data_IF_176443621822
#
_entry.id   IF_176443621822
#
_cell.length_a   1.000
_cell.length_b   1.000
_cell.length_c   1.000
_cell.angle_alpha   90.00
_cell.angle_beta   90.00
_cell.angle_gamma   90.00
#
_symmetry.space_group_name_H-M   'P 1'
#
loop_
_entity.id
_entity.type
_entity.pdbx_description
1 polymer ?
#
# COMPACT_ATOMS: atom_id res chain seq x y z
N UNK A 1 -7.89 2.20 -29.74
CA UNK A 1 -7.31 2.09 -28.70
C UNK A 1 -8.25 1.02 -27.75
N UNK A 2 -6.88 0.34 -26.78
CA UNK A 2 -7.27 -0.48 -25.95
C UNK A 2 -7.50 0.83 -24.51
N UNK A 3 -8.25 0.51 -24.21
CA UNK A 3 -8.83 1.36 -22.95
C UNK A 3 -7.82 0.95 -21.83
N UNK A 4 -6.99 1.69 -20.99
CA UNK A 4 -5.93 1.65 -20.19
C UNK A 4 -6.94 1.08 -18.77
N UNK A 5 -6.27 0.22 -18.51
CA UNK A 5 -6.80 -0.10 -17.03
C UNK A 5 -6.27 0.58 -15.61
N UNK A 6 -7.30 0.30 -14.71
CA UNK A 6 -7.22 1.28 -13.70
C UNK A 6 -6.37 1.39 -12.55
N UNK A 7 -5.92 1.62 -11.63
CA UNK A 7 -4.93 1.15 -10.35
C UNK A 7 -5.35 2.04 -9.27
N UNK A 8 -5.27 1.67 -8.25
CA UNK A 8 -5.33 2.63 -6.94
C UNK A 8 -3.55 1.98 -6.21
N UNK A 9 -3.23 3.08 -5.74
CA UNK A 9 -1.74 2.95 -5.33
C UNK A 9 -1.81 3.43 -3.82
N UNK A 10 -2.06 2.88 -2.89
CA UNK A 10 -1.86 3.60 -1.55
C UNK A 10 -0.32 3.83 -0.95
N UNK A 11 0.22 5.08 -0.52
CA UNK A 11 1.00 5.36 -0.08
C UNK A 11 2.40 5.59 -1.60
N UNK A 12 1.83 5.73 -2.44
CA UNK A 12 2.31 5.63 -3.77
C UNK A 12 3.32 6.76 -4.07
N UNK A 13 3.53 7.45 -3.37
CA UNK A 13 4.65 9.20 -3.32
C UNK A 13 6.32 8.44 -3.07
N UNK A 14 6.30 7.00 -2.65
CA UNK A 14 7.45 6.77 -2.25
C UNK A 14 7.71 5.54 -2.17
N UNK A 15 9.09 5.22 -2.31
CA UNK A 15 9.95 3.63 -2.16
C UNK A 15 9.19 2.65 -2.86
N UNK A 16 8.13 1.57 -2.39
CA UNK A 16 7.99 0.84 -3.26
C UNK A 16 7.11 1.10 -3.96
N UNK A 17 5.94 2.35 -3.38
CA UNK A 17 4.87 2.82 -3.77
C UNK A 17 5.09 3.49 -5.27
N UNK A 18 6.24 4.42 -4.96
CA UNK A 18 6.47 5.06 -6.38
C UNK A 18 7.24 3.83 -7.60
N UNK A 19 7.37 3.06 -6.90
CA UNK A 19 8.15 2.13 -7.79
C UNK A 19 6.66 1.07 -8.69
N UNK A 20 6.02 0.76 -7.68
CA UNK A 20 4.16 0.64 -8.16
C UNK A 20 3.75 1.50 -9.22
N UNK A 21 3.67 2.62 -8.89
CA UNK A 21 2.96 3.22 -10.03
C UNK A 21 3.58 3.75 -11.02
N UNK A 22 4.74 3.74 -11.19
CA UNK A 22 5.99 3.69 -12.31
C UNK A 22 5.65 2.78 -13.50
N UNK A 23 5.32 1.17 -12.68
CA UNK A 23 5.29 0.10 -13.13
C UNK A 23 4.24 -0.30 -14.09
N UNK A 24 2.92 0.40 -13.36
CA UNK A 24 1.54 0.06 -13.70
C UNK A 24 1.48 1.24 -14.60
N UNK A 25 2.14 2.34 -14.75
CA UNK A 25 1.95 3.38 -15.84
C UNK A 25 2.33 3.01 -17.00
N UNK A 26 3.81 2.21 -17.02
CA UNK A 26 4.34 1.70 -17.52
C UNK A 26 3.71 0.13 -18.34
N UNK A 27 2.73 -0.34 -17.44
CA UNK A 27 2.05 -1.54 -17.88
C UNK A 27 0.66 -1.24 -18.74
N UNK A 28 0.59 0.04 -19.13
CA UNK A 28 -0.59 0.84 -19.80
C UNK A 28 -2.14 0.77 -18.60
N UNK A 29 -1.59 1.42 -17.38
CA UNK A 29 -2.44 1.81 -16.33
C UNK A 29 -2.44 3.07 -16.26
N UNK A 30 -3.72 3.86 -15.65
CA UNK A 30 -3.88 4.96 -15.38
C UNK A 30 -3.90 4.87 -13.70
N UNK A 31 -3.26 5.60 -13.01
CA UNK A 31 -2.97 5.53 -11.71
C UNK A 31 -3.65 6.21 -10.60
N UNK A 32 -4.64 6.21 -9.86
CA UNK A 32 -5.06 7.18 -8.62
C UNK A 32 -3.76 6.35 -7.70
N UNK A 33 -3.03 7.48 -7.27
CA UNK A 33 -1.66 7.61 -6.48
C UNK A 33 -2.71 8.51 -4.92
N UNK A 34 -2.90 7.50 -3.71
CA UNK A 34 -2.62 8.03 -2.77
C UNK A 34 -1.65 8.28 -1.57
N UNK A 35 -1.89 9.33 -1.18
CA UNK A 35 -0.79 9.55 -0.13
C UNK A 35 -1.50 10.65 1.76
N UNK A 36 -0.68 10.59 2.22
CA UNK A 36 -1.02 10.96 3.68
C UNK A 36 -0.14 12.08 3.76
N UNK A 37 0.92 12.57 4.04
CA UNK A 37 1.74 13.60 4.15
C UNK A 37 2.74 13.78 2.71
N UNK A 38 3.32 13.52 1.82
CA UNK A 38 4.04 13.04 1.18
C UNK A 38 3.79 13.80 0.22
N UNK A 39 3.17 15.06 -0.35
CA UNK A 39 2.23 15.44 -1.27
C UNK A 39 3.30 15.94 -2.46
N UNK A 40 4.52 16.56 -1.95
CA UNK A 40 5.58 16.92 -3.27
C UNK A 40 5.73 15.63 -3.66
N UNK A 41 5.90 14.62 -2.68
CA UNK A 41 7.09 13.89 -3.54
C UNK A 41 5.68 13.15 -4.49
N UNK A 42 4.22 12.86 -3.87
CA UNK A 42 3.01 12.17 -4.63
C UNK A 42 3.01 13.22 -5.75
N UNK A 43 3.04 14.04 -5.79
CA UNK A 43 3.12 15.16 -7.41
C UNK A 43 4.33 14.59 -8.36
N UNK A 44 5.87 14.67 -7.72
CA UNK A 44 6.71 14.30 -8.73
C UNK A 44 6.24 13.12 -9.61
N UNK A 45 5.87 11.90 -8.25
CA UNK A 45 5.71 10.69 -8.90
C UNK A 45 4.57 10.90 -10.38
N UNK A 46 3.19 11.60 -10.04
CA UNK A 46 2.50 11.87 -11.03
C UNK A 46 2.43 12.47 -12.19
N UNK A 47 3.58 13.32 -12.10
CA UNK A 47 4.46 13.72 -13.24
C UNK A 47 4.97 13.27 -14.11
N UNK A 48 5.94 12.19 -13.35
CA UNK A 48 6.40 10.64 -14.07
C UNK A 48 5.80 9.77 -14.55
N UNK A 49 4.65 9.31 -14.13
CA UNK A 49 3.71 8.44 -14.59
C UNK A 49 2.74 9.11 -15.67
N UNK A 50 2.75 10.55 -15.79
CA UNK A 50 2.08 11.30 -16.75
C UNK A 50 2.84 10.68 -18.17
N UNK A 51 4.73 11.34 -18.13
CA UNK A 51 5.11 11.54 -18.80
C UNK A 51 5.25 10.05 -19.72
N UNK A 52 5.08 8.56 -18.83
CA UNK A 52 4.49 7.53 -19.29
C UNK A 52 2.87 7.07 -19.91
N UNK A 53 2.69 8.40 -19.76
CA UNK A 53 0.96 8.39 -21.06
C UNK A 53 -0.08 8.12 -20.07
N UNK A 54 0.01 7.98 -18.60
CA UNK A 54 -0.93 7.57 -18.00
C UNK A 54 -1.72 8.77 -17.47
N UNK A 55 -2.87 8.40 -17.04
CA UNK A 55 -4.14 9.48 -16.31
C UNK A 55 -3.71 9.37 -15.05
N UNK A 56 -3.42 10.85 -14.12
CA UNK A 56 -3.03 9.93 -12.64
C UNK A 56 -4.26 10.78 -11.44
N UNK A 57 -4.66 10.50 -10.21
CA UNK A 57 -5.47 11.11 -9.69
C UNK A 57 -4.67 11.20 -8.35
N UNK A 58 -3.96 12.19 -7.86
CA UNK A 58 -3.57 12.59 -6.47
C UNK A 58 -4.72 12.77 -5.50
N UNK A 59 -4.44 11.68 -4.25
CA UNK A 59 -5.76 11.54 -3.27
C UNK A 59 -5.08 11.80 -1.80
N UNK A 60 -4.86 13.20 -1.05
CA UNK A 60 -4.61 12.63 0.25
C UNK A 60 -4.97 12.24 1.23
N UNK A 61 -5.48 11.31 1.76
CA UNK A 61 -6.02 10.19 2.87
C UNK A 61 -5.03 9.50 3.82
N UNK A 62 -5.38 9.84 4.97
CA UNK A 62 -4.75 8.71 5.98
C UNK A 62 -5.53 7.51 5.74
N UNK A 63 -5.36 5.89 5.39
CA UNK A 63 -6.06 5.37 5.35
C UNK A 63 -6.43 4.85 6.70
N UNK A 64 -5.88 4.91 7.63
CA UNK A 64 -7.00 4.29 9.32
C UNK A 64 -7.87 5.34 9.20
N UNK A 65 -8.65 6.22 9.08
CA UNK A 65 -9.91 7.14 8.66
C UNK A 65 -10.78 6.43 7.55
N UNK A 66 -11.42 5.65 8.42
CA UNK A 66 -12.56 4.85 7.44
C UNK A 66 -13.32 6.00 6.61
N UNK A 67 -13.90 6.96 7.02
CA UNK A 67 -14.72 7.90 6.53
C UNK A 67 -13.74 8.78 5.24
N UNK A 68 -12.95 8.78 5.70
CA UNK A 68 -11.66 9.77 4.57
C UNK A 68 -10.93 8.50 3.24
N UNK A 69 -11.03 6.72 3.81
CA UNK A 69 -10.78 6.02 3.07
C UNK A 69 -12.09 6.64 1.97
N UNK A 70 -13.41 6.07 2.76
CA UNK A 70 -14.44 6.12 1.64
C UNK A 70 -14.53 7.44 0.78
N UNK A 71 -14.68 8.35 1.17
CA UNK A 71 -14.20 9.86 0.47
C UNK A 71 -13.31 9.55 -0.61
N UNK A 72 -12.31 8.94 -0.45
CA UNK A 72 -11.45 8.96 -1.50
C UNK A 72 -11.50 7.31 -2.20
N UNK A 73 -12.01 6.65 -2.36
CA UNK A 73 -12.50 5.39 -3.28
C UNK A 73 -13.89 6.36 -3.95
N UNK A 74 -14.59 7.46 -3.17
CA UNK A 74 -15.86 7.67 -4.19
C UNK A 74 -15.09 8.51 -5.27
N UNK A 75 -14.33 9.55 -4.90
CA UNK A 75 -13.41 10.01 -5.91
C UNK A 75 -12.86 9.28 -7.59
N UNK A 76 -11.95 8.09 -6.59
CA UNK A 76 -11.38 6.97 -7.80
C UNK A 76 -12.91 6.58 -8.37
N UNK A 77 -13.98 6.19 -7.68
CA UNK A 77 -15.00 6.12 -8.43
C UNK A 77 -15.29 6.88 -9.46
N UNK A 78 -15.65 8.19 -9.76
CA UNK A 78 -16.25 9.22 -10.15
C UNK A 78 -15.36 9.37 -11.68
N UNK A 79 -13.96 9.39 -10.84
CA UNK A 79 -12.54 9.59 -12.07
C UNK A 79 -12.74 8.33 -12.97
N UNK A 80 -12.29 7.14 -12.96
CA UNK A 80 -12.15 6.02 -12.69
C UNK A 80 -13.32 4.90 -13.98
N UNK A 81 -14.16 5.21 -12.82
CA UNK A 81 -15.45 4.18 -12.83
C UNK A 81 -15.64 2.86 -12.47
N UNK A 82 -14.08 2.36 -12.43
CA UNK A 82 -14.07 0.92 -11.96
C UNK A 82 -12.48 0.76 -11.58
N UNK A 83 -11.98 -0.22 -10.89
CA UNK A 83 -10.50 -0.52 -10.78
C UNK A 83 -10.51 -2.01 -10.79
N UNK A 84 -9.40 -2.14 -12.08
CA UNK A 84 -8.44 -3.41 -12.34
C UNK A 84 -7.39 -3.99 -11.42
N UNK A 85 -6.67 -3.03 -10.49
CA UNK A 85 -5.90 -3.38 -9.66
C UNK A 85 -5.98 -2.27 -8.06
N UNK A 86 -6.00 -2.88 -7.48
CA UNK A 86 -5.40 -2.36 -5.80
C UNK A 86 -3.75 -2.67 -5.24
N UNK A 87 -3.44 -1.84 -4.65
CA UNK A 87 -2.45 -1.93 -4.03
C UNK A 87 -1.96 -1.36 -2.95
N UNK A 88 -2.42 -2.07 -2.04
CA UNK A 88 -2.04 -1.57 -0.24
C UNK A 88 -0.35 -1.09 -0.15
N UNK A 89 0.02 -0.35 -0.37
CA UNK A 89 1.04 -0.15 0.20
C UNK A 89 1.44 0.77 1.26
N UNK A 90 0.33 1.23 1.67
CA UNK A 90 0.84 2.34 3.09
C UNK A 90 0.99 1.47 4.33
N UNK A 91 1.90 1.81 4.60
CA UNK A 91 2.16 1.34 5.88
C UNK A 91 3.28 2.64 7.06
N UNK A 92 3.33 2.37 8.16
CA UNK A 92 4.41 2.94 8.99
C UNK A 92 4.77 1.86 10.04
N UNK A 93 5.75 2.28 10.97
CA UNK A 93 6.26 1.55 11.74
C UNK A 93 6.66 2.38 13.02
N UNK A 94 6.71 1.56 13.91
CA UNK A 94 7.18 2.59 15.68
C UNK A 94 9.02 2.61 16.03
N UNK A 95 8.72 3.10 16.83
CA UNK A 95 10.55 3.45 17.23
C UNK A 95 10.75 2.15 18.39
N UNK A 96 11.85 1.62 18.43
CA UNK A 96 12.24 0.76 19.45
C UNK A 96 13.81 0.70 19.46
N UNK A 97 13.61 0.47 20.93
CA UNK A 97 14.90 -0.05 21.34
C UNK A 97 15.33 -1.67 21.08
N UNK A 98 16.38 -1.68 20.72
CA UNK A 98 16.60 -3.40 20.20
C UNK A 98 16.56 -3.96 21.50
N UNK A 99 15.59 -5.44 22.15
CA UNK A 99 15.81 -5.78 23.27
C UNK A 99 14.95 -5.06 24.75
N UNK A 100 14.47 -3.86 24.69
CA UNK A 100 13.80 -2.93 25.52
C UNK A 100 12.58 -3.41 25.18
N UNK A 101 11.69 -4.07 25.99
CA UNK A 101 10.37 -4.18 25.71
C UNK A 101 9.20 -2.92 26.18
N UNK A 102 10.24 -2.23 26.85
CA UNK A 102 9.35 -0.99 27.46
C UNK A 102 9.73 0.40 27.03
N UNK A 103 10.49 0.13 25.79
CA UNK A 103 10.53 1.55 25.11
C UNK A 103 9.77 1.44 23.92
N UNK A 104 8.53 0.35 24.23
CA UNK A 104 7.92 0.42 23.00
C UNK A 104 6.49 0.84 23.64
N UNK A 105 6.03 1.98 22.83
CA UNK A 105 5.00 3.42 23.23
C UNK A 105 4.00 2.12 22.48
N UNK A 106 2.55 2.13 23.60
CA UNK A 106 1.40 1.72 22.99
C UNK A 106 0.50 2.37 22.16
N UNK A 107 0.40 3.87 22.26
CA UNK A 107 0.26 4.56 20.99
C UNK A 107 0.73 4.38 19.51
N UNK A 108 2.75 4.15 19.57
CA UNK A 108 3.23 4.10 18.44
C UNK A 108 2.64 2.28 17.70
N UNK A 109 1.96 1.42 18.87
CA UNK A 109 1.45 0.11 18.14
C UNK A 109 0.16 0.21 18.12
N UNK A 110 -1.00 1.09 18.45
CA UNK A 110 -2.05 1.28 18.20
C UNK A 110 -1.95 1.83 16.77
N UNK A 111 -1.08 3.28 16.13
CA UNK A 111 -1.07 3.74 14.99
C UNK A 111 -0.36 2.61 13.91
N UNK A 112 0.73 1.58 14.45
CA UNK A 112 1.03 0.84 13.76
C UNK A 112 -0.07 -0.20 12.72
N UNK A 113 -0.93 -0.46 13.57
CA UNK A 113 -1.78 -1.42 13.32
C UNK A 113 -3.00 -0.91 12.46
N UNK A 114 -3.14 0.34 13.25
CA UNK A 114 -4.07 1.40 12.57
C UNK A 114 -4.07 1.18 10.82
N UNK A 115 -2.64 2.04 10.58
CA UNK A 115 -2.61 1.87 9.58
C UNK A 115 -2.36 0.76 8.78
N UNK A 116 -1.24 -0.04 9.21
CA UNK A 116 -0.70 -1.66 8.27
C UNK A 116 -1.80 -2.39 8.22
N UNK A 117 -2.51 -2.52 8.97
CA UNK A 117 -3.58 -3.54 9.12
C UNK A 117 -4.96 -3.00 8.52
N UNK A 118 -5.53 -2.08 9.76
CA UNK A 118 -6.76 -1.53 9.90
C UNK A 118 -7.54 -0.95 8.13
N UNK A 119 -6.09 0.17 7.79
CA UNK A 119 -6.31 0.73 6.89
C UNK A 119 -6.10 -0.31 5.92
N UNK A 120 -5.20 -1.19 5.50
CA UNK A 120 -5.27 -2.25 4.84
C UNK A 120 -6.53 -2.69 4.28
N UNK A 121 -7.20 -3.44 5.14
CA UNK A 121 -8.65 -3.76 5.44
C UNK A 121 -9.75 -2.64 4.71
N UNK A 122 -9.77 -1.59 5.28
CA UNK A 122 -10.59 -0.43 4.74
C UNK A 122 -10.42 -0.18 3.57
N UNK A 123 -9.61 0.31 3.29
CA UNK A 123 -9.23 0.43 1.93
C UNK A 123 -10.13 -0.83 1.06
N UNK A 124 -9.50 -2.03 1.16
CA UNK A 124 -9.86 -3.13 0.68
C UNK A 124 -11.09 -3.08 0.17
N UNK A 125 -12.17 -3.08 1.35
CA UNK A 125 -12.91 -3.11 1.34
C UNK A 125 -14.04 -2.07 0.90
N UNK A 126 -13.73 -0.75 0.44
CA UNK A 126 -14.24 0.34 -0.26
C UNK A 126 -13.96 -0.10 -1.53
N UNK A 127 -12.94 -0.71 -1.95
CA UNK A 127 -12.57 -0.94 -3.38
C UNK A 127 -13.06 -2.07 -4.31
N UNK A 128 -13.62 -3.16 -2.63
CA UNK A 128 -14.97 -3.93 -3.76
C UNK A 128 -15.63 -3.34 -4.64
N UNK A 129 -16.34 -2.56 -4.60
CA UNK A 129 -17.65 -2.44 -5.36
C UNK A 129 -17.16 -2.30 -6.72
N UNK A 130 -15.73 -1.31 -6.83
CA UNK A 130 -14.76 -0.96 -8.26
C UNK A 130 -14.48 -2.11 -8.82
N UNK A 131 -13.50 -3.06 -8.08
CA UNK A 131 -13.29 -4.36 -8.67
C UNK A 131 -14.19 -4.73 -9.00
N UNK A 132 -15.31 -5.32 -8.48
CA UNK A 132 -16.53 -5.94 -8.94
C UNK A 132 -17.06 -5.14 -10.54
N UNK A 133 -17.12 -4.09 -10.39
CA UNK A 133 -17.32 -3.50 -11.72
C UNK A 133 -16.16 -4.12 -13.00
N UNK A 134 -14.83 -4.08 -12.55
CA UNK A 134 -14.41 -4.12 -13.58
C UNK A 134 -14.47 -5.91 -14.18
N UNK A 135 -14.42 -6.94 -12.77
CA UNK A 135 -14.94 -8.42 -13.04
C UNK A 135 -16.42 -8.66 -14.60
N UNK A 136 -17.39 -7.49 -13.89
CA UNK A 136 -18.62 -7.74 -14.29
C UNK A 136 -18.46 -7.07 -16.19
N UNK A 137 -17.46 -6.46 -16.48
CA UNK A 137 -17.14 -5.71 -17.48
C UNK A 137 -16.05 -6.91 -18.32
N UNK A 138 -15.50 -8.25 -17.81
CA UNK A 138 -14.72 -8.67 -18.38
C UNK A 138 -13.54 -8.99 -18.02
N UNK A 139 -13.07 -7.99 -16.95
CA UNK A 139 -12.07 -7.35 -16.17
C UNK A 139 -11.34 -9.05 -15.18
N UNK A 140 -10.22 -9.01 -15.04
CA UNK A 140 -9.89 -9.66 -14.06
C UNK A 140 -9.03 -9.05 -12.73
N UNK A 141 -9.91 -8.40 -11.97
CA UNK A 141 -8.86 -7.58 -10.53
C UNK A 141 -8.67 -8.10 -9.89
N UNK A 142 -7.91 -7.58 -9.14
CA UNK A 142 -7.07 -8.02 -8.13
C UNK A 142 -6.16 -7.29 -6.89
N UNK A 143 -6.10 -7.62 -6.13
CA UNK A 143 -5.70 -6.73 -5.39
C UNK A 143 -4.08 -7.18 -4.52
N UNK A 144 -3.43 -6.36 -4.09
CA UNK A 144 -2.00 -6.66 -3.95
C UNK A 144 -1.73 -6.32 -2.62
N UNK A 145 -1.37 -7.15 -1.55
CA UNK A 145 -1.01 -6.18 -0.17
C UNK A 145 0.65 -6.38 -0.26
N UNK A 146 1.31 -4.96 0.75
CA UNK A 146 2.82 -5.25 0.75
C UNK A 146 3.03 -5.55 2.31
N UNK A 147 3.10 -6.97 2.74
CA UNK A 147 3.73 -7.00 4.14
C UNK A 147 5.47 -7.24 4.09
N UNK A 148 5.69 -8.02 4.61
CA UNK A 148 7.35 -8.07 4.89
C UNK A 148 7.72 -9.35 5.28
N UNK A 149 9.01 -9.64 4.33
CA UNK A 149 9.87 -10.75 5.44
C UNK A 149 9.70 -11.00 6.95
N UNK A 150 9.45 -9.96 7.62
CA UNK A 150 9.29 -9.88 9.18
C UNK A 150 8.28 -10.38 10.00
N UNK A 151 7.17 -10.39 9.06
CA UNK A 151 5.80 -10.92 8.75
C UNK A 151 6.21 -12.54 8.58
N UNK A 152 6.90 -12.93 8.19
CA UNK A 152 7.35 -14.40 8.02
C UNK A 152 7.79 -15.22 9.08
N UNK A 153 9.43 -14.42 9.31
CA UNK A 153 10.44 -14.82 10.03
C UNK A 153 10.81 -13.78 11.07
N UNK A 154 11.18 -14.12 12.04
CA UNK A 154 12.11 -13.05 12.56
C UNK A 154 13.20 -12.16 12.53
N UNK A 155 12.90 -10.84 12.89
CA UNK A 155 13.81 -9.97 12.49
C UNK A 155 14.50 -8.76 12.73
N UNK A 156 15.11 -7.93 12.79
CA UNK A 156 15.50 -6.82 13.69
C UNK A 156 14.73 -5.42 13.49
N UNK A 157 13.20 -5.66 13.08
CA UNK A 157 12.22 -4.53 13.04
C UNK A 157 11.32 -4.85 14.72
N UNK A 158 10.81 -3.79 14.41
CA UNK A 158 9.98 -3.28 15.57
C UNK A 158 8.83 -3.94 15.89
N UNK A 159 8.27 -4.57 16.96
CA UNK A 159 7.53 -5.21 17.23
C UNK A 159 6.28 -5.62 16.87
N UNK A 160 5.36 -4.52 16.82
CA UNK A 160 4.18 -4.03 16.26
C UNK A 160 4.63 -3.90 15.01
N UNK A 161 5.45 -3.40 14.31
CA UNK A 161 5.44 -3.71 12.59
C UNK A 161 5.75 -5.18 12.52
N UNK A 162 6.53 -5.70 12.62
CA UNK A 162 6.90 -7.43 12.71
C UNK A 162 4.97 -8.30 12.78
N UNK A 163 4.31 -8.04 13.83
CA UNK A 163 3.14 -8.14 14.45
C UNK A 163 1.77 -7.90 12.90
N UNK A 164 1.79 -6.83 12.94
CA UNK A 164 0.84 -5.76 11.73
C UNK A 164 1.05 -6.81 10.47
N UNK A 165 2.36 -6.81 9.78
CA UNK A 165 3.16 -7.63 8.57
C UNK A 165 2.42 -9.09 8.51
N UNK A 166 2.64 -9.91 9.33
CA UNK A 166 2.34 -11.12 9.78
C UNK A 166 0.46 -11.34 9.56
N UNK A 167 -0.23 -10.56 10.35
CA UNK A 167 -1.66 -9.95 9.91
C UNK A 167 -1.71 -9.70 8.95
N UNK A 168 -1.06 -8.77 8.09
CA UNK A 168 -1.50 -8.69 6.25
C UNK A 168 -1.56 -9.91 6.16
N UNK A 169 -0.53 -10.89 6.15
CA UNK A 169 -0.25 -12.44 5.64
C UNK A 169 -1.53 -12.92 5.84
N UNK A 170 -2.01 -12.98 7.16
CA UNK A 170 -3.00 -13.76 7.14
C UNK A 170 -4.56 -12.89 6.75
N UNK A 171 -4.76 -11.91 6.98
CA UNK A 171 -6.02 -10.73 6.16
C UNK A 171 -5.51 -11.09 4.58
N UNK A 172 -4.47 -11.33 4.10
CA UNK A 172 -4.67 -11.65 2.43
C UNK A 172 -5.15 -12.85 2.06
N UNK A 173 -4.97 -14.15 3.03
CA UNK A 173 -5.51 -15.64 2.69
C UNK A 173 -6.48 -15.31 2.93
N UNK A 174 -7.37 -14.80 4.40
CA UNK A 174 -8.69 -14.41 4.05
C UNK A 174 -9.86 -13.79 3.36
N UNK A 175 -9.14 -12.61 2.79
CA UNK A 175 -9.94 -11.65 1.95
C UNK A 175 -9.46 -12.46 0.24
N UNK A 176 -8.64 -13.58 0.20
CA UNK A 176 -8.78 -14.26 -1.32
C UNK A 176 -9.63 -15.52 -0.90
N UNK A 177 -9.98 -15.92 0.08
CA UNK A 177 -11.10 -17.37 0.38
C UNK A 177 -12.69 -16.22 0.08
N UNK A 178 -12.74 -15.05 0.81
CA UNK A 178 -13.97 -14.07 0.90
C UNK A 178 -14.24 -13.44 -0.63
N UNK A 179 -13.00 -13.04 -1.30
CA UNK A 179 -13.42 -12.40 -3.15
C UNK A 179 -13.35 -13.32 -4.05
N UNK A 180 -12.85 -14.55 -4.15
CA UNK A 180 -12.37 -15.44 -5.19
C UNK A 180 -14.13 -16.18 -5.44
N UNK A 181 -13.90 -16.48 -6.88
CA UNK A 181 -13.07 -16.29 -7.42
C UNK A 181 -12.71 -14.66 -8.25
N UNK A 182 -14.44 -14.10 -7.96
CA UNK A 182 -14.25 -12.71 -8.46
C UNK A 182 -13.12 -11.75 -8.77
N UNK A 183 -12.21 -11.73 -7.41
CA UNK A 183 -11.50 -10.42 -7.46
C UNK A 183 -9.97 -11.78 -6.53
N UNK A 184 -9.05 -11.42 -7.04
CA UNK A 184 -7.78 -12.39 -6.72
C UNK A 184 -7.50 -11.57 -5.28
N UNK A 185 -6.85 -11.96 -4.54
CA UNK A 185 -5.85 -11.01 -3.57
C UNK A 185 -4.52 -12.09 -3.20
N UNK A 186 -3.47 -11.73 -3.21
CA UNK A 186 -2.15 -11.93 -2.90
C UNK A 186 -1.20 -10.81 -1.80
N UNK A 187 0.16 -11.10 -1.42
CA UNK A 187 0.76 -10.57 -1.33
C UNK A 187 1.98 -10.57 -1.55
N UNK A 188 2.88 -9.38 -1.70
CA UNK A 188 4.25 -9.74 -1.75
C UNK A 188 4.88 -8.93 -0.28
N UNK A 189 6.46 -9.70 -0.17
CA UNK A 189 7.05 -9.72 1.26
C UNK A 189 8.20 -9.33 1.32
N UNK A 190 8.61 -7.87 0.89
CA UNK A 190 9.63 -7.62 0.66
C UNK A 190 10.73 -7.57 1.85
N UNK A 191 12.10 -8.00 1.53
CA UNK A 191 12.89 -7.71 2.77
C UNK A 191 13.72 -6.46 3.02
N UNK A 192 14.95 -6.21 2.75
CA UNK A 192 15.53 -5.02 3.25
C UNK A 192 15.58 -4.55 1.46
N UNK A 193 15.46 -2.82 1.50
CA UNK A 193 15.42 -2.25 0.75
C UNK A 193 16.10 -0.93 0.36
N UNK A 194 16.99 -0.58 -0.39
CA UNK A 194 17.67 0.89 -0.53
C UNK A 194 16.31 1.80 -0.66
N UNK A 195 16.79 2.78 -0.10
CA UNK A 195 15.77 3.83 -0.13
C UNK A 195 15.52 4.55 1.19
N UNK A 196 14.76 5.96 1.13
CA UNK A 196 14.50 6.84 2.27
C UNK A 196 13.85 6.18 3.71
N UNK A 197 13.16 4.86 3.29
CA UNK A 197 12.37 4.31 4.44
C UNK A 197 13.64 3.72 5.24
N UNK A 198 14.57 2.65 4.97
CA UNK A 198 15.79 2.71 5.56
C UNK A 198 16.82 3.78 5.84
N UNK A 199 16.85 4.64 5.37
CA UNK A 199 17.75 5.65 5.68
C UNK A 199 17.35 6.36 7.10
N UNK A 200 15.78 6.55 7.38
CA UNK A 200 15.09 7.09 7.87
C UNK A 200 15.19 6.18 9.31
N UNK A 201 15.08 4.66 8.77
CA UNK A 201 15.00 3.91 9.98
C UNK A 201 16.23 3.11 10.80
N UNK A 202 17.12 3.22 9.90
CA UNK A 202 18.76 2.85 10.45
C UNK A 202 20.04 4.05 10.80
N UNK A 203 19.83 5.13 9.84
CA UNK A 203 20.83 6.06 10.24
C UNK A 203 21.91 5.42 9.95
N UNK A 204 23.05 5.81 10.62
CA UNK A 204 24.35 6.03 10.32
C UNK A 204 24.77 4.44 10.57
N UNK A 205 23.96 3.54 10.97
CA UNK A 205 24.23 1.86 10.88
C UNK A 205 24.00 1.19 10.00
N UNK A 206 22.85 2.36 8.89
CA UNK A 206 23.02 1.55 7.89
C UNK A 206 23.61 0.70 6.84
N UNK A 207 25.09 1.17 6.87
CA UNK A 207 26.32 0.62 6.14
C UNK A 207 27.23 -0.50 7.27
N UNK A 208 26.73 -0.51 8.44
CA UNK A 208 27.24 -1.62 9.34
C UNK A 208 26.29 -2.63 8.97
N UNK A 209 25.35 -2.91 8.85
CA UNK A 209 24.37 -3.63 8.65
C UNK A 209 24.44 -4.32 6.94
N UNK A 210 24.80 -3.69 6.05
CA UNK A 210 25.07 -3.70 5.08
C UNK A 210 25.98 -4.35 4.42
N UNK A 211 27.51 -4.41 5.32
CA UNK A 211 28.67 -4.75 4.65
C UNK A 211 28.78 -6.50 5.57
#
# INVERSE_FOLDING_TARGET
MTQRKKALVTGGGTGIGRSAVLALAKAGYDVAINYASSAKAAQAVAAEAQALGAQTLLLQCDVSDDAAVRQMLAQVGDAFGHLDALINNAGTTATWKVKDLESLKLDEWDRTFAVNVRGNFQVSRAAVPLLKKSKAAGGEPSIVNTASIVGLRPGPQPLPYAASKAAVVSLTKMMAWNLGPDIRVNAVAPGWMEGDWMDRMLGDKYDALMG
#
